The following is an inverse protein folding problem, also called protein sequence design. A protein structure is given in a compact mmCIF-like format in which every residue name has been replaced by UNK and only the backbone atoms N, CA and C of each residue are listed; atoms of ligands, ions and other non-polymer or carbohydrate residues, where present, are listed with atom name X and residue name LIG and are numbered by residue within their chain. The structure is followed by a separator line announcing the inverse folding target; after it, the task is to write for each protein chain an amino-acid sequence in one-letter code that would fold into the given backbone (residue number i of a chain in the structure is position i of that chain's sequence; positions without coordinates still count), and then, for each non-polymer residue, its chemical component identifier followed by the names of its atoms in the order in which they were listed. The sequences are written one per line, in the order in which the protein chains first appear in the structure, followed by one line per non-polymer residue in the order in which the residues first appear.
data_IF_377435832091
#
_entry.id   IF_377435832091
#
_cell.length_a   1.000
_cell.length_b   1.000
_cell.length_c   1.000
_cell.angle_alpha   90.00
_cell.angle_beta   90.00
_cell.angle_gamma   90.00
#
_symmetry.space_group_name_H-M   'P 1'
#
loop_
_entity.id
_entity.type
_entity.pdbx_description
1 polymer ?
#
# COMPACT_ATOMS: atom_id res chain seq x y z
N UNK A 1 -22.47 -10.83 7.15
CA UNK A 1 -23.25 -12.22 7.84
C UNK A 1 -22.28 -13.05 8.61
N UNK A 2 -21.43 -13.25 7.57
CA UNK A 2 -20.10 -14.18 8.28
C UNK A 2 -19.08 -13.34 9.37
N UNK A 3 -18.53 -12.09 9.06
CA UNK A 3 -18.00 -11.68 9.53
C UNK A 3 -18.63 -10.84 11.06
N UNK A 4 -19.63 -10.53 10.53
CA UNK A 4 -20.50 -9.80 12.26
C UNK A 4 -20.92 -11.14 13.07
N UNK A 5 -21.07 -12.32 12.70
CA UNK A 5 -21.24 -13.63 13.56
C UNK A 5 -20.00 -13.63 14.28
N UNK A 6 -18.57 -13.73 13.37
CA UNK A 6 -17.65 -13.73 13.69
C UNK A 6 -17.32 -12.91 15.48
N UNK A 7 -17.31 -11.27 14.67
CA UNK A 7 -17.03 -10.82 15.24
C UNK A 7 -18.08 -10.71 16.68
N UNK A 8 -19.03 -10.94 16.76
CA UNK A 8 -20.22 -11.04 18.23
C UNK A 8 -19.57 -12.19 19.02
N UNK A 9 -18.88 -13.30 17.82
CA UNK A 9 -18.84 -14.60 18.60
C UNK A 9 -17.53 -14.32 19.54
N UNK A 10 -15.84 -12.95 18.92
CA UNK A 10 -14.99 -12.57 19.41
C UNK A 10 -15.42 -11.93 20.79
N UNK A 11 -16.49 -10.99 20.83
CA UNK A 11 -16.72 -10.10 22.05
C UNK A 11 -17.68 -11.37 22.97
N UNK A 12 -18.19 -12.23 22.70
CA UNK A 12 -18.87 -13.24 23.59
C UNK A 12 -17.35 -13.59 24.56
N UNK A 13 -16.60 -14.50 23.23
CA UNK A 13 -15.21 -15.10 24.09
C UNK A 13 -14.08 -13.97 24.45
N UNK A 14 -14.47 -12.84 24.71
CA UNK A 14 -13.32 -11.84 25.23
C UNK A 14 -12.39 -11.89 24.55
N UNK A 15 -12.32 -12.18 23.36
CA UNK A 15 -10.94 -12.68 22.18
C UNK A 15 -10.64 -11.08 21.41
N UNK A 16 -9.81 -10.83 21.60
CA UNK A 16 -9.24 -9.09 20.37
C UNK A 16 -9.28 -9.50 19.28
N UNK A 17 -9.92 -8.97 18.68
CA UNK A 17 -9.65 -9.01 17.30
C UNK A 17 -9.92 -7.35 16.90
N UNK A 18 -9.64 -7.79 15.32
CA UNK A 18 -9.71 -6.65 14.14
C UNK A 18 -10.99 -6.64 13.51
N UNK A 19 -11.89 -7.41 13.58
CA UNK A 19 -12.80 -7.59 12.97
C UNK A 19 -13.81 -6.62 13.11
N UNK A 20 -13.92 -5.14 14.16
CA UNK A 20 -14.43 -4.06 13.88
C UNK A 20 -14.67 -3.59 12.88
N UNK A 21 -12.93 -3.32 12.99
CA UNK A 21 -12.44 -2.16 11.47
C UNK A 21 -12.39 -2.70 10.03
N UNK A 22 -11.89 -4.44 10.03
CA UNK A 22 -12.32 -5.22 8.49
C UNK A 22 -13.66 -4.88 8.22
N UNK A 23 -14.81 -4.85 9.28
CA UNK A 23 -15.98 -5.30 8.74
C UNK A 23 -16.32 -3.23 8.56
N UNK A 24 -15.77 -2.43 9.02
CA UNK A 24 -16.11 -1.02 8.35
C UNK A 24 -15.48 -0.94 7.39
N UNK A 25 -14.09 -1.52 6.94
CA UNK A 25 -13.50 -0.97 5.70
C UNK A 25 -14.25 -1.98 4.34
N UNK A 26 -15.24 -2.75 4.73
CA UNK A 26 -15.67 -3.70 3.41
C UNK A 26 -16.55 -3.27 2.56
N UNK A 27 -17.38 -2.13 2.61
CA UNK A 27 -17.45 -1.18 1.64
C UNK A 27 -16.61 -0.56 0.77
N UNK A 28 -15.08 -0.22 1.36
CA UNK A 28 -14.39 0.61 0.42
C UNK A 28 -13.88 -0.53 -0.24
N UNK A 29 -13.66 -1.73 0.30
CA UNK A 29 -13.05 -2.92 -0.48
C UNK A 29 -13.76 -3.62 -1.61
N UNK A 30 -15.13 -3.75 -1.60
CA UNK A 30 -16.44 -3.94 -2.27
C UNK A 30 -16.31 -3.21 -3.54
N UNK A 31 -16.22 -1.92 -3.18
CA UNK A 31 -15.93 -0.93 -4.74
C UNK A 31 -15.00 -1.12 -5.31
N UNK A 32 -13.51 -1.59 -4.75
CA UNK A 32 -12.68 -1.35 -5.60
C UNK A 32 -12.19 -2.51 -5.50
N UNK A 33 -12.71 -3.66 -5.59
CA UNK A 33 -12.37 -5.21 -5.94
C UNK A 33 -13.30 -5.93 -6.78
N UNK A 34 -14.65 -5.07 -6.55
CA UNK A 34 -15.86 -5.49 -7.80
C UNK A 34 -16.09 -4.89 -8.84
N UNK A 35 -16.02 -3.37 -8.95
CA UNK A 35 -15.17 -2.47 -10.29
C UNK A 35 -14.46 -3.51 -11.11
N UNK A 36 -14.84 -3.24 -12.44
CA UNK A 36 -13.89 -3.50 -13.58
C UNK A 36 -12.74 -2.26 -13.47
N UNK A 37 -11.67 -2.55 -13.69
CA UNK A 37 -10.44 -2.01 -14.20
C UNK A 37 -10.70 -0.59 -15.25
N UNK A 38 -10.72 0.50 -14.33
CA UNK A 38 -10.99 1.57 -14.77
C UNK A 38 -9.43 2.70 -15.02
N UNK A 39 -8.78 2.53 -16.29
CA UNK A 39 -7.27 3.23 -15.99
C UNK A 39 -7.47 4.70 -15.84
N UNK A 40 -8.61 5.03 -16.02
CA UNK A 40 -8.98 6.96 -15.47
C UNK A 40 -9.54 7.52 -13.96
N UNK A 41 -9.54 5.73 -13.24
CA UNK A 41 -10.27 6.29 -11.84
C UNK A 41 -8.61 7.19 -11.40
N UNK A 42 -9.24 7.84 -10.91
CA UNK A 42 -7.78 8.57 -9.55
C UNK A 42 -7.28 7.30 -8.75
N UNK A 43 -5.69 7.58 -8.75
CA UNK A 43 -5.03 6.65 -7.64
C UNK A 43 -5.31 7.64 -6.13
N UNK A 44 -5.35 6.52 -5.50
CA UNK A 44 -5.52 6.72 -4.06
C UNK A 44 -4.43 7.69 -3.52
N UNK A 45 -3.99 8.77 -2.65
CA UNK A 45 -3.28 9.62 -1.98
C UNK A 45 -2.29 8.09 -1.52
N UNK A 46 -1.01 8.69 -1.42
CA UNK A 46 0.14 7.11 -1.33
C UNK A 46 1.58 7.87 -0.75
N UNK A 47 2.01 8.04 0.04
CA UNK A 47 3.64 8.27 0.82
C UNK A 47 4.56 7.40 -0.02
N UNK A 48 4.19 6.19 -0.15
CA UNK A 48 5.05 5.04 -0.32
C UNK A 48 7.02 5.53 -1.21
N UNK A 49 6.09 6.05 -2.54
CA UNK A 49 7.58 6.49 -3.20
C UNK A 49 8.02 7.53 -3.13
N UNK A 50 7.78 7.96 -1.56
CA UNK A 50 9.02 9.00 -1.02
C UNK A 50 9.66 8.19 0.33
N UNK A 51 9.02 7.42 1.16
CA UNK A 51 9.28 7.02 1.77
C UNK A 51 9.94 5.37 2.24
N UNK A 52 9.32 4.67 1.38
CA UNK A 52 9.41 3.18 1.23
C UNK A 52 10.43 2.78 -0.15
N UNK A 53 11.19 1.56 0.08
CA UNK A 53 11.53 1.42 -1.11
C UNK A 53 11.34 -1.06 -1.18
N UNK A 54 10.68 -1.41 -2.22
CA UNK A 54 10.83 -2.74 -1.39
C UNK A 54 11.64 -3.30 -2.78
N UNK A 55 12.63 -3.98 -1.97
CA UNK A 55 13.91 -4.63 -2.75
C UNK A 55 13.63 -6.44 -3.01
N UNK A 56 13.59 -6.67 -4.29
CA UNK A 56 13.53 -8.61 -3.89
C UNK A 56 14.51 -8.58 -4.18
N UNK A 57 14.90 -10.46 -4.07
CA UNK A 57 16.16 -11.28 -3.72
C UNK A 57 16.79 -10.72 -4.92
N UNK A 58 16.74 -10.67 -6.26
CA UNK A 58 17.23 -10.34 -7.75
C UNK A 58 17.51 -8.97 -7.52
N UNK A 59 17.50 -8.22 -6.40
CA UNK A 59 18.05 -7.09 -6.73
C UNK A 59 17.03 -5.56 -7.42
N UNK A 60 15.71 -6.26 -7.81
CA UNK A 60 14.93 -5.47 -8.35
C UNK A 60 14.41 -4.62 -7.86
N UNK A 61 13.79 -3.38 -8.01
CA UNK A 61 13.39 -2.36 -6.78
C UNK A 61 12.02 -2.14 -7.39
N UNK A 62 11.14 -1.47 -6.50
CA UNK A 62 10.02 -0.72 -6.59
C UNK A 62 9.54 -0.05 -5.29
N UNK A 63 8.86 0.97 -5.84
CA UNK A 63 8.25 1.44 -4.31
C UNK A 63 7.07 0.86 -2.98
N UNK A 64 7.01 0.01 -3.87
CA UNK A 64 5.90 -1.16 -3.10
C UNK A 64 5.82 -2.25 -3.38
N UNK A 65 5.75 -3.69 -2.37
CA UNK A 65 5.87 -4.63 -3.01
C UNK A 65 4.71 -5.22 -3.72
N UNK A 66 3.02 -4.60 -4.00
CA UNK A 66 2.25 -4.67 -4.68
C UNK A 66 2.58 -4.17 -5.73
N UNK A 67 3.44 -3.33 -6.58
CA UNK A 67 3.71 -2.99 -7.86
C UNK A 67 4.05 -4.16 -8.42
N UNK A 68 4.81 -5.29 -7.83
CA UNK A 68 5.54 -6.44 -8.48
C UNK A 68 4.59 -7.52 -9.05
N UNK A 69 3.31 -7.48 -9.09
CA UNK A 69 1.99 -7.95 -9.71
C UNK A 69 1.92 -7.15 -11.30
N UNK A 70 2.09 -6.38 -11.22
CA UNK A 70 2.17 -5.54 -12.63
C UNK A 70 2.84 -5.72 -13.18
N UNK A 71 2.28 -6.42 -14.81
CA UNK A 71 3.43 -6.62 -15.83
C UNK A 71 4.40 -6.11 -16.36
N UNK A 72 4.55 -4.74 -16.33
CA UNK A 72 5.59 -3.94 -17.01
C UNK A 72 6.17 -2.57 -15.74
N UNK A 73 6.40 -3.21 -14.70
CA UNK A 73 6.79 -2.49 -13.84
C UNK A 73 9.03 -2.53 -13.77
N UNK A 74 9.22 -1.34 -14.10
CA UNK A 74 10.81 -1.52 -14.23
C UNK A 74 11.02 -0.45 -13.35
N UNK A 75 11.74 -0.30 -12.12
CA UNK A 75 12.37 0.84 -11.59
C UNK A 75 14.06 0.75 -11.20
N UNK A 76 14.56 -0.22 -11.84
CA UNK A 76 15.79 -0.55 -12.21
C UNK A 76 16.13 -1.65 -10.73
N UNK A 77 17.50 -2.00 -10.99
CA UNK A 77 18.08 -2.95 -9.91
C UNK A 77 19.21 -2.75 -9.22
N UNK A 78 19.31 -2.80 -8.18
CA UNK A 78 20.25 -2.41 -6.89
C UNK A 78 22.02 -2.43 -7.60
N UNK A 79 21.60 -4.06 -8.06
CA UNK A 79 23.21 -4.50 -8.40
C UNK A 79 24.09 -3.54 -9.60
N UNK A 80 22.79 -2.82 -10.39
CA UNK A 80 23.44 -2.33 -11.78
C UNK A 80 23.20 -1.00 -11.26
N UNK A 81 22.33 -0.52 -10.84
CA UNK A 81 22.45 1.30 -10.61
C UNK A 81 22.77 1.88 -9.34
N UNK A 82 23.08 1.16 -8.51
CA UNK A 82 22.68 1.09 -6.98
C UNK A 82 21.73 1.89 -6.60
N UNK A 83 21.62 2.05 -5.41
CA UNK A 83 20.45 2.93 -4.68
C UNK A 83 20.39 3.59 -4.64
N UNK A 84 21.39 4.88 -4.82
CA UNK A 84 20.78 6.14 -5.36
C UNK A 84 20.48 6.59 -7.26
N UNK A 85 21.11 5.39 -7.70
CA UNK A 85 20.12 5.53 -8.76
C UNK A 85 19.07 5.25 -9.39
N UNK A 86 19.06 4.04 -8.71
CA UNK A 86 17.34 3.80 -8.66
C UNK A 86 16.28 5.09 -8.08
N UNK A 87 16.50 5.06 -6.99
CA UNK A 87 15.93 5.67 -6.13
C UNK A 87 15.31 7.17 -6.81
N UNK A 88 16.57 7.86 -7.38
CA UNK A 88 16.35 9.21 -8.46
C UNK A 88 16.49 9.09 -9.68
N UNK A 89 15.88 7.48 -10.39
CA UNK A 89 15.84 7.48 -11.49
C UNK A 89 14.70 7.84 -12.36
N UNK A 90 14.28 7.77 -13.35
CA UNK A 90 13.00 8.30 -13.82
C UNK A 90 11.72 7.84 -13.46
N UNK A 91 11.70 6.37 -13.40
CA UNK A 91 10.40 6.04 -12.82
C UNK A 91 10.21 6.24 -11.97
N UNK A 92 10.53 6.75 -10.65
CA UNK A 92 10.73 7.11 -9.45
C UNK A 92 9.87 8.72 -9.63
N UNK A 93 10.30 9.13 -10.64
CA UNK A 93 10.68 10.93 -10.63
C UNK A 93 9.03 10.69 -11.66
N UNK A 94 8.95 10.07 -12.60
CA UNK A 94 7.27 9.92 -13.18
C UNK A 94 6.33 9.63 -12.10
N UNK A 95 6.63 8.31 -11.56
CA UNK A 95 5.67 7.75 -10.44
C UNK A 95 5.23 9.09 -9.45
N UNK A 96 6.43 9.50 -8.54
CA UNK A 96 5.91 10.99 -7.70
C UNK A 96 5.19 11.77 -8.35
N UNK A 97 5.34 12.08 -9.43
CA UNK A 97 4.83 13.30 -10.31
C UNK A 97 3.27 13.27 -10.74
N UNK A 98 3.06 11.55 -11.26
CA UNK A 98 1.95 11.20 -11.51
C UNK A 98 1.10 11.12 -10.16
N UNK A 99 1.42 10.78 -9.09
CA UNK A 99 0.77 10.32 -7.99
C UNK A 99 0.96 11.96 -6.99
N UNK A 100 1.45 12.73 -7.45
CA UNK A 100 0.72 14.47 -6.99
C UNK A 100 -0.26 14.66 -7.81
N UNK A 101 -0.70 14.23 -8.80
CA UNK A 101 -1.74 14.79 -9.37
C UNK A 101 -3.41 13.47 -9.15
N UNK A 102 -3.00 12.37 -7.97
CA UNK A 102 -4.21 11.37 -8.00
C UNK A 102 -3.98 10.45 -9.35
N UNK A 103 -2.82 10.42 -9.98
CA UNK A 103 -2.69 9.42 -10.89
C UNK A 103 -1.64 8.35 -10.77
N UNK A 104 -1.48 7.44 -11.83
CA UNK A 104 -0.87 6.00 -12.01
C UNK A 104 -0.51 5.78 -13.09
N UNK A 105 1.01 5.03 -13.74
CA UNK A 105 0.93 4.72 -14.89
C UNK A 105 0.16 2.98 -14.26
N UNK A 106 0.38 2.57 -13.37
CA UNK A 106 0.06 1.10 -12.39
C UNK A 106 -1.16 0.74 -12.18
N UNK A 107 -2.07 -0.14 -12.88
CA UNK A 107 -2.86 -0.61 -11.87
C UNK A 107 -2.83 -0.75 -10.66
N UNK A 108 -2.02 -1.70 -10.11
CA UNK A 108 -1.96 -1.87 -8.84
C UNK A 108 -1.97 -0.75 -7.81
N UNK A 109 -1.81 0.63 -8.46
CA UNK A 109 -1.83 2.20 -7.76
C UNK A 109 -3.42 2.16 -7.62
N UNK A 110 -3.65 2.33 -8.85
CA UNK A 110 -5.32 2.61 -9.26
C UNK A 110 -6.05 1.92 -8.62
N UNK A 111 -5.98 0.70 -7.64
CA UNK A 111 -6.70 -0.41 -7.31
C UNK A 111 -6.56 -0.84 -5.86
N UNK A 112 -5.27 -0.01 -5.26
CA UNK A 112 -5.12 -0.05 -3.77
C UNK A 112 -5.73 0.93 -3.05
N UNK A 113 -5.61 0.57 -1.41
CA UNK A 113 -6.09 1.35 -0.45
C UNK A 113 -5.62 2.72 -0.69
N UNK A 114 -4.29 3.14 -1.21
CA UNK A 114 -2.98 3.62 -0.84
C UNK A 114 -3.05 4.27 0.82
N UNK A 115 -1.50 4.46 1.43
CA UNK A 115 -0.97 4.67 2.30
C UNK A 115 -0.57 6.20 2.61
N UNK A 116 -1.58 7.04 2.25
CA UNK A 116 -1.37 8.26 2.71
C UNK A 116 -0.74 8.65 4.52
N UNK A 117 -0.19 9.62 4.18
CA UNK A 117 0.21 10.26 5.59
C UNK A 117 -0.41 9.56 7.03
N UNK A 118 -1.34 10.16 7.17
CA UNK A 118 -2.79 9.80 7.97
C UNK A 118 -2.42 8.37 8.58
N UNK A 119 -3.23 7.86 7.27
CA UNK A 119 -3.23 6.16 7.24
C UNK A 119 -1.86 5.05 8.37
N UNK A 120 -0.15 6.03 7.48
CA UNK A 120 0.72 5.42 8.47
C UNK A 120 0.79 5.83 9.64
N UNK A 121 0.55 6.95 10.36
CA UNK A 121 0.87 7.43 11.19
C UNK A 121 -0.48 6.83 12.23
N UNK A 122 -1.31 6.82 11.59
CA UNK A 122 -3.00 5.72 12.25
C UNK A 122 -2.15 4.32 12.51
N UNK A 123 -1.44 3.22 11.82
CA UNK A 123 -0.83 2.62 11.68
C UNK A 123 0.26 2.19 13.13
N UNK A 124 1.26 3.10 12.27
CA UNK A 124 2.22 3.54 13.93
C UNK A 124 2.16 3.82 14.78
N UNK A 125 0.72 4.48 15.19
CA UNK A 125 0.09 4.56 16.63
C UNK A 125 -1.02 3.29 17.27
N UNK A 126 -1.58 2.54 16.20
CA UNK A 126 -1.69 1.34 16.70
C UNK A 126 -1.13 0.09 16.95
N UNK A 127 0.44 0.45 16.27
CA UNK A 127 1.04 -1.31 16.40
C UNK A 127 2.06 -1.04 17.51
N UNK A 128 2.16 -2.10 18.57
CA UNK A 128 2.95 -2.23 19.44
C UNK A 128 4.26 -1.98 19.07
N UNK A 129 4.90 -1.12 19.33
CA UNK A 129 6.54 -1.02 19.52
C UNK A 129 7.32 -0.19 18.49
N UNK A 130 6.01 0.10 17.29
CA UNK A 130 6.47 0.71 16.18
C UNK A 130 6.83 2.32 16.43
N UNK A 131 6.07 3.26 17.42
CA UNK A 131 6.92 4.07 17.49
C UNK A 131 7.61 4.34 19.16
N UNK A 132 7.63 3.43 19.92
CA UNK A 132 8.49 3.34 21.06
C UNK A 132 10.25 2.66 20.36
N UNK A 133 11.38 3.76 20.68
CA UNK A 133 12.36 3.51 20.65
C UNK A 133 12.10 2.05 21.35
N UNK A 134 12.91 0.92 20.78
CA UNK A 134 13.58 0.26 21.70
C UNK A 134 14.84 0.94 23.06
N UNK A 135 13.86 0.62 24.31
CA UNK A 135 15.30 1.26 25.13
C UNK A 135 16.61 0.08 25.12
#
# INVERSE_FOLDING_TARGET
KALEDSRDLAKKLEIQSNLDEVISLLPFYDQRYREDFNPEQKSPDCIYPWVQVYVAIDGRVTPCCALQMDEKVDFGNLYDDGFEGVWNGEAYRVLRKEMKQNRSPYKSCITCEGRSLGKVTDLAMKTPGFLKRAK
#
